data_IF_242605780875
#
_entry.id   IF_242605780875
#
_cell.length_a   1.000
_cell.length_b   1.000
_cell.length_c   1.000
_cell.angle_alpha   90.00
_cell.angle_beta   90.00
_cell.angle_gamma   90.00
#
_symmetry.space_group_name_H-M   'P 1'
#
loop_
_entity.id
_entity.type
_entity.pdbx_description
1 polymer ?
#
# COMPACT_ATOMS: atom_id res chain seq x y z
N UNK A 1 2.28 15.08 -17.88
CA UNK A 1 1.71 15.26 -16.55
C UNK A 1 2.12 14.14 -15.71
N UNK A 2 2.79 15.06 -14.41
CA UNK A 2 3.83 14.57 -13.75
C UNK A 2 2.80 14.30 -12.54
N UNK A 3 2.82 12.86 -12.41
CA UNK A 3 2.15 12.49 -10.76
C UNK A 3 3.76 12.78 -10.04
N UNK A 4 3.09 13.63 -8.81
CA UNK A 4 4.19 14.24 -7.90
C UNK A 4 3.65 13.39 -7.32
N UNK A 5 5.19 11.68 -6.86
CA UNK A 5 4.70 11.02 -5.90
C UNK A 5 5.32 11.69 -4.44
N UNK A 6 4.02 11.90 -3.77
CA UNK A 6 4.65 12.46 -2.22
C UNK A 6 5.60 11.44 -1.23
N UNK A 7 6.79 12.16 -1.18
CA UNK A 7 8.03 11.49 -0.47
C UNK A 7 7.58 11.13 1.60
N UNK A 8 8.16 10.54 1.73
CA UNK A 8 8.18 10.19 3.07
C UNK A 8 8.14 11.63 3.98
N UNK A 9 8.48 12.79 3.52
CA UNK A 9 8.92 14.22 4.02
C UNK A 9 7.90 15.54 4.10
N UNK A 10 6.65 14.97 2.57
CA UNK A 10 5.82 15.74 2.54
C UNK A 10 4.97 15.91 3.80
N UNK A 11 4.63 17.31 3.56
CA UNK A 11 3.33 17.93 4.71
C UNK A 11 2.02 17.21 4.81
N UNK A 12 1.87 17.51 5.86
CA UNK A 12 0.50 16.86 5.96
C UNK A 12 -0.41 17.13 4.67
N UNK A 13 -0.68 18.59 4.70
CA UNK A 13 -1.22 19.09 3.30
C UNK A 13 -1.49 18.50 2.42
N UNK A 14 -0.09 18.74 1.52
CA UNK A 14 0.28 18.01 0.35
C UNK A 14 -0.14 16.50 0.10
N UNK A 15 -0.17 15.81 1.34
CA UNK A 15 -0.47 14.47 1.24
C UNK A 15 -1.87 14.28 1.33
N UNK A 16 -2.68 15.05 2.12
CA UNK A 16 -4.04 15.11 1.46
C UNK A 16 -4.45 16.11 0.43
N UNK A 17 -4.03 16.75 -0.10
CA UNK A 17 -4.34 17.00 -1.61
C UNK A 17 -4.33 16.21 -2.70
N UNK A 18 -2.64 15.33 -2.33
CA UNK A 18 -2.74 14.03 -2.76
C UNK A 18 -3.55 13.09 -2.96
N UNK A 19 -3.99 12.65 -2.37
CA UNK A 19 -5.09 12.08 -1.74
C UNK A 19 -6.40 12.36 -2.57
N UNK A 20 -6.72 12.99 -2.22
CA UNK A 20 -7.84 13.78 -2.63
C UNK A 20 -8.17 14.03 -4.35
N UNK A 21 -6.80 14.49 -4.79
CA UNK A 21 -6.55 14.50 -6.27
C UNK A 21 -6.86 12.79 -6.76
N UNK A 22 -6.25 11.95 -6.28
CA UNK A 22 -6.48 10.51 -6.61
C UNK A 22 -8.21 10.23 -6.89
N UNK A 23 -8.43 10.60 -5.79
CA UNK A 23 -9.88 10.45 -5.84
C UNK A 23 -10.76 11.16 -6.52
N UNK A 24 -10.17 11.99 -7.21
CA UNK A 24 -10.96 13.46 -8.34
C UNK A 24 -11.99 13.83 -7.58
N UNK A 25 -11.99 14.32 -6.20
CA UNK A 25 -12.66 15.06 -5.45
C UNK A 25 -12.02 16.44 -5.40
N UNK A 26 -13.76 17.60 -5.77
CA UNK A 26 -13.27 19.06 -5.56
C UNK A 26 -12.78 18.89 -4.07
N UNK A 27 -12.20 20.13 -3.49
CA UNK A 27 -12.31 20.28 -2.32
C UNK A 27 -13.78 20.90 -1.45
N UNK A 28 -14.99 21.14 -2.38
CA UNK A 28 -16.13 21.33 -1.80
C UNK A 28 -16.44 20.02 -1.73
N UNK A 29 -16.41 19.05 -3.07
CA UNK A 29 -16.89 17.28 -2.72
C UNK A 29 -16.69 16.72 -1.38
N UNK A 30 -14.74 17.08 -1.11
CA UNK A 30 -14.52 16.39 0.16
C UNK A 30 -15.01 17.37 1.80
N UNK A 31 -15.17 17.83 1.66
CA UNK A 31 -15.65 19.50 2.72
C UNK A 31 -16.94 18.68 2.96
N UNK A 32 -17.95 18.57 1.86
CA UNK A 32 -19.09 18.22 2.23
C UNK A 32 -19.42 17.17 2.59
N UNK A 33 -18.61 15.52 2.12
CA UNK A 33 -18.79 14.36 2.97
C UNK A 33 -18.40 14.27 4.50
N UNK A 34 -17.21 15.55 4.49
CA UNK A 34 -16.35 15.26 5.74
C UNK A 34 -16.93 16.46 6.96
N UNK A 35 -18.00 17.02 6.66
CA UNK A 35 -19.07 17.83 7.03
C UNK A 35 -17.87 18.52 7.94
N UNK A 36 -17.06 19.28 6.98
CA UNK A 36 -16.20 20.31 7.47
C UNK A 36 -16.28 21.58 6.27
N UNK A 37 -15.62 22.66 6.41
CA UNK A 37 -16.13 23.84 5.48
C UNK A 37 -14.64 23.98 4.45
N UNK A 38 -15.18 23.93 3.08
CA UNK A 38 -14.14 24.00 2.09
C UNK A 38 -13.20 25.23 2.40
N UNK A 39 -13.28 25.93 3.12
CA UNK A 39 -12.46 27.25 3.44
C UNK A 39 -11.65 26.59 4.32
N UNK A 40 -11.88 25.72 5.42
CA UNK A 40 -10.60 25.18 6.29
C UNK A 40 -10.21 23.76 5.74
N UNK A 41 -10.78 23.06 4.56
CA UNK A 41 -9.97 22.14 3.99
C UNK A 41 -8.70 22.67 2.77
N UNK A 42 -9.42 23.46 2.71
CA UNK A 42 -8.11 24.62 1.58
C UNK A 42 -6.93 25.33 2.40
N UNK A 43 -7.56 25.38 3.83
CA UNK A 43 -6.31 25.48 4.68
C UNK A 43 -5.27 24.68 5.54
N UNK A 44 -5.71 23.55 5.56
CA UNK A 44 -5.27 21.81 5.87
C UNK A 44 -4.40 22.00 4.47
N UNK A 45 -4.29 21.71 3.19
CA UNK A 45 -4.12 21.37 1.97
C UNK A 45 -2.87 22.25 1.75
N UNK A 46 -2.84 23.32 2.63
CA UNK A 46 -1.94 24.62 2.26
C UNK A 46 -0.65 25.01 3.42
N UNK A 47 -1.44 23.92 4.63
CA UNK A 47 -0.66 24.18 5.56
C UNK A 47 -1.22 25.31 6.30
N UNK A 48 -1.64 25.89 6.34
CA UNK A 48 -2.41 27.57 7.01
C UNK A 48 -2.92 26.91 8.15
N UNK A 49 -3.32 25.70 8.27
CA UNK A 49 -3.49 25.00 9.62
C UNK A 49 -3.35 24.03 9.90
N UNK A 50 -3.53 23.44 11.26
CA UNK A 50 -3.16 22.25 11.47
C UNK A 50 -4.29 21.28 12.32
N UNK A 51 -4.50 20.50 10.89
CA UNK A 51 -5.38 19.23 11.80
C UNK A 51 -5.83 18.23 12.97
N UNK A 52 -6.52 18.71 13.72
CA UNK A 52 -7.23 17.40 14.96
C UNK A 52 -6.25 15.93 14.38
N UNK A 53 -6.21 15.06 15.52
CA UNK A 53 -5.98 13.87 15.32
C UNK A 53 -7.15 12.83 14.72
N UNK A 54 -8.51 13.49 15.32
CA UNK A 54 -10.07 12.77 14.50
C UNK A 54 -10.15 13.61 13.28
N UNK A 55 -10.03 14.89 13.33
CA UNK A 55 -10.47 15.33 11.69
C UNK A 55 -9.68 15.00 10.91
N UNK A 56 -8.18 14.57 10.69
CA UNK A 56 -7.15 13.47 9.74
C UNK A 56 -7.71 12.20 9.74
N UNK A 57 -8.09 11.57 10.47
CA UNK A 57 -8.73 10.32 10.41
C UNK A 57 -9.95 10.75 9.58
N UNK A 58 -10.95 11.54 10.25
CA UNK A 58 -12.44 11.71 9.21
C UNK A 58 -12.04 11.83 8.12
N UNK A 59 -10.97 12.83 7.56
CA UNK A 59 -10.79 13.14 5.69
C UNK A 59 -10.51 11.85 5.29
N UNK A 60 -9.18 11.30 5.83
CA UNK A 60 -8.65 10.23 5.28
C UNK A 60 -9.63 8.86 5.24
N UNK A 61 -10.79 8.53 6.27
CA UNK A 61 -11.50 7.37 5.67
C UNK A 61 -12.35 8.17 4.06
N UNK A 62 -12.88 9.31 4.62
CA UNK A 62 -14.06 9.97 3.52
C UNK A 62 -12.86 9.55 2.00
N UNK A 63 -11.86 9.92 2.03
CA UNK A 63 -10.46 9.71 1.00
C UNK A 63 -10.32 8.30 0.82
N UNK A 64 -10.99 7.04 1.90
CA UNK A 64 -10.36 5.99 1.60
C UNK A 64 -8.88 4.93 1.20
N UNK A 65 -8.22 6.01 2.13
CA UNK A 65 -7.12 5.86 2.69
C UNK A 65 -6.66 4.63 2.97
N UNK A 66 -5.79 3.73 2.28
CA UNK A 66 -5.44 2.88 3.08
C UNK A 66 -4.97 2.97 4.66
N UNK A 67 -5.50 2.07 5.90
CA UNK A 67 -4.63 2.22 7.16
C UNK A 67 -3.33 2.63 7.43
N UNK A 68 -2.28 1.99 6.11
CA UNK A 68 -1.16 2.03 6.70
C UNK A 68 -0.86 3.68 5.93
N UNK A 69 -1.15 4.12 4.79
CA UNK A 69 -0.96 5.71 4.53
C UNK A 69 -2.15 6.31 4.91
N UNK A 70 -2.64 6.18 6.02
CA UNK A 70 -3.38 6.90 7.36
C UNK A 70 -2.09 6.94 8.50
N UNK A 71 -1.37 5.90 8.77
CA UNK A 71 -0.53 6.07 9.53
C UNK A 71 0.85 7.17 9.07
N UNK A 72 0.82 7.26 7.89
CA UNK A 72 1.58 8.19 7.32
C UNK A 72 1.15 9.75 6.84
N UNK A 73 -0.24 9.94 7.49
CA UNK A 73 -1.01 11.36 7.49
C UNK A 73 -0.50 11.89 8.63
N UNK A 74 -0.71 10.61 9.77
CA UNK A 74 -0.45 10.77 11.29
C UNK A 74 0.72 11.11 11.47
N UNK A 75 1.44 10.70 11.40
CA UNK A 75 3.65 11.21 11.16
C UNK A 75 3.62 12.24 10.96
N UNK A 76 3.46 12.58 9.73
CA UNK A 76 3.33 13.72 8.81
C UNK A 76 2.73 15.05 9.49
N UNK A 77 1.43 14.70 10.59
CA UNK A 77 0.66 15.85 11.54
C UNK A 77 1.80 15.72 12.39
N UNK A 78 2.36 14.65 12.84
CA UNK A 78 3.19 14.80 14.22
C UNK A 78 2.39 13.90 15.29
N UNK A 79 1.51 13.06 14.96
CA UNK A 79 1.10 12.20 15.81
C UNK A 79 1.55 10.75 15.75
N UNK A 80 1.38 10.00 16.88
CA UNK A 80 1.87 8.85 16.83
C UNK A 80 0.66 8.05 15.49
N UNK A 81 1.02 6.83 14.90
CA UNK A 81 0.49 6.15 14.20
C UNK A 81 -0.70 5.06 15.12
N UNK A 82 -1.52 4.48 14.19
CA UNK A 82 -3.07 3.87 15.16
C UNK A 82 -3.14 3.14 14.36
N UNK A 83 -2.78 2.32 13.38
CA UNK A 83 -2.69 0.99 12.70
C UNK A 83 -1.65 0.42 12.93
N UNK A 84 -1.31 -0.66 13.40
CA UNK A 84 -0.45 -1.84 13.97
C UNK A 84 -0.18 -2.42 12.07
N UNK A 85 0.75 -2.16 11.77
CA UNK A 85 1.27 -2.87 10.31
C UNK A 85 2.01 -4.36 10.61
N UNK A 86 1.02 -5.67 10.83
CA UNK A 86 1.86 -7.07 11.03
C UNK A 86 2.01 -7.91 9.47
N UNK A 87 3.09 -8.29 9.79
CA UNK A 87 3.82 -9.16 8.32
C UNK A 87 2.77 -10.48 8.66
N UNK A 88 2.61 -11.18 7.41
CA UNK A 88 1.46 -12.15 7.76
C UNK A 88 2.19 -13.51 8.22
N UNK A 89 3.08 -13.33 8.21
CA UNK A 89 3.58 -14.83 9.65
C UNK A 89 3.47 -14.64 11.41
N UNK A 90 2.76 -13.28 11.36
CA UNK A 90 2.51 -12.79 12.79
C UNK A 90 1.19 -13.48 13.73
N UNK A 91 1.38 -14.44 14.59
CA UNK A 91 0.55 -15.25 15.34
C UNK A 91 -0.72 -14.05 15.11
N UNK A 92 -0.97 -12.96 15.44
CA UNK A 92 -2.35 -12.74 14.88
C UNK A 92 -2.98 -12.98 13.72
N UNK A 93 -2.55 -12.91 12.89
CA UNK A 93 -2.32 -13.24 11.52
C UNK A 93 -2.83 -14.58 10.78
N UNK A 94 -3.10 -15.70 11.30
CA UNK A 94 -3.18 -17.03 11.16
C UNK A 94 -4.28 -17.02 10.68
N UNK A 95 -5.54 -16.89 10.65
CA UNK A 95 -6.56 -16.78 9.97
C UNK A 95 -6.51 -16.42 8.64
N UNK A 96 -6.30 -15.28 8.23
CA UNK A 96 -5.77 -14.80 7.23
C UNK A 96 -4.59 -15.22 6.35
N UNK A 97 -3.86 -15.30 7.02
CA UNK A 97 -2.70 -16.48 6.34
C UNK A 97 -3.36 -17.65 5.56
N UNK A 98 -4.51 -18.35 6.78
CA UNK A 98 -5.18 -19.42 6.26
C UNK A 98 -5.55 -18.93 4.78
N UNK A 99 -6.48 -18.65 4.88
CA UNK A 99 -7.82 -17.29 4.19
C UNK A 99 -6.62 -17.86 2.09
N UNK A 100 -5.54 -17.10 2.60
CA UNK A 100 -4.16 -16.77 1.31
C UNK A 100 -4.10 -17.74 1.18
N UNK A 101 -3.82 -19.34 2.03
CA UNK A 101 -3.23 -20.49 1.75
C UNK A 101 -4.09 -21.51 1.19
N UNK A 102 -5.77 -21.12 1.17
CA UNK A 102 -6.77 -22.08 0.86
C UNK A 102 -6.81 -21.59 -0.40
N UNK A 103 -6.61 -19.86 -0.81
CA UNK A 103 -6.89 -19.73 -2.30
C UNK A 103 -5.56 -20.11 -3.20
N UNK A 104 -4.76 -19.85 -2.90
CA UNK A 104 -3.35 -20.51 -3.39
C UNK A 104 -3.61 -21.91 -3.81
N UNK A 105 -3.98 -23.19 -2.95
CA UNK A 105 -3.98 -24.52 -2.82
C UNK A 105 -5.29 -24.18 -4.16
N UNK A 106 -6.33 -24.12 -4.25
CA UNK A 106 -7.19 -23.62 -4.91
C UNK A 106 -6.98 -23.43 -6.51
N UNK A 107 -6.03 -22.69 -6.76
CA UNK A 107 -5.43 -22.71 -7.90
C UNK A 107 -4.30 -23.94 -8.68
N UNK A 108 -3.93 -25.00 -7.70
CA UNK A 108 -3.51 -25.84 -8.05
C UNK A 108 -4.59 -26.84 -9.73
N UNK A 109 -3.75 -27.21 -10.40
CA UNK A 109 -1.94 -27.47 -10.64
C UNK A 109 -1.69 -25.94 -11.62
N UNK A 110 -2.26 -24.98 -11.21
CA UNK A 110 -1.79 -23.75 -12.33
C UNK A 110 -0.99 -22.72 -10.88
N UNK A 111 0.29 -22.53 -11.45
CA UNK A 111 0.72 -21.51 -10.85
C UNK A 111 0.62 -20.57 -9.92
N UNK A 112 0.72 -20.21 -8.56
CA UNK A 112 0.14 -19.39 -7.83
C UNK A 112 0.61 -17.87 -6.95
N UNK A 113 0.99 -16.97 -7.33
CA UNK A 113 1.57 -16.08 -6.10
C UNK A 113 0.65 -15.59 -5.33
N UNK A 114 1.09 -15.16 -3.81
CA UNK A 114 1.17 -13.90 -3.16
C UNK A 114 1.81 -13.12 -2.83
N UNK A 115 1.90 -11.83 -3.01
CA UNK A 115 2.82 -10.84 -3.21
C UNK A 115 2.75 -9.61 -2.49
N UNK A 116 3.56 -8.99 -1.48
CA UNK A 116 2.97 -7.52 -1.29
C UNK A 116 2.80 -6.14 -2.31
N UNK A 117 2.81 -4.74 -1.51
CA UNK A 117 2.96 -3.82 -2.31
C UNK A 117 4.21 -3.55 -3.03
N UNK A 118 5.23 -3.88 -2.33
CA UNK A 118 7.13 -3.96 -2.79
C UNK A 118 7.21 -4.99 -4.05
N UNK A 119 6.34 -5.67 -4.55
CA UNK A 119 6.47 -7.04 -5.37
C UNK A 119 7.31 -8.18 -4.62
N UNK A 120 7.50 -8.21 -3.08
CA UNK A 120 7.78 -9.41 -2.53
C UNK A 120 6.90 -10.63 -2.66
N UNK A 121 7.68 -11.54 -2.59
CA UNK A 121 6.82 -12.92 -2.09
C UNK A 121 6.40 -13.70 -1.09
N UNK A 122 5.35 -13.56 -0.63
CA UNK A 122 4.95 -13.57 0.83
C UNK A 122 4.38 -15.30 0.71
N UNK A 123 3.66 -15.67 -0.51
CA UNK A 123 3.63 -17.52 -0.49
C UNK A 123 2.88 -17.67 -1.37
N UNK A 124 3.00 -19.02 -1.68
CA UNK A 124 3.12 -19.29 -3.03
C UNK A 124 2.73 -20.95 -3.15
N UNK A 125 2.28 -21.27 -4.00
CA UNK A 125 1.84 -22.76 -4.36
C UNK A 125 2.32 -23.48 -4.50
N UNK A 126 2.79 -25.08 -4.77
CA UNK A 126 3.49 -25.66 -4.92
C UNK A 126 3.72 -25.86 -6.40
N UNK A 127 2.60 -25.36 -6.95
CA UNK A 127 2.96 -25.83 -8.80
C UNK A 127 3.90 -24.58 -9.19
N UNK A 128 3.75 -23.02 -8.48
CA UNK A 128 5.11 -22.12 -8.25
C UNK A 128 6.35 -22.46 -8.70
N UNK A 129 7.02 -23.36 -7.96
CA UNK A 129 8.08 -23.80 -7.79
C UNK A 129 8.76 -23.98 -9.03
N UNK A 130 7.84 -24.68 -9.92
CA UNK A 130 8.48 -25.02 -11.00
C UNK A 130 8.81 -23.85 -11.83
N UNK A 131 8.09 -22.79 -11.97
CA UNK A 131 8.45 -21.43 -12.36
C UNK A 131 10.00 -21.17 -12.06
N UNK A 132 10.71 -21.43 -10.76
CA UNK A 132 11.49 -20.61 -10.40
C UNK A 132 13.14 -22.05 -10.60
N UNK A 133 12.20 -22.86 -11.65
CA UNK A 133 13.85 -23.71 -11.99
C UNK A 133 15.12 -23.35 -12.75
N UNK A 134 16.17 -23.12 -12.57
CA UNK A 134 17.05 -22.81 -13.56
C UNK A 134 17.22 -20.78 -13.30
N UNK A 135 16.22 -20.23 -12.88
CA UNK A 135 16.90 -18.86 -12.13
C UNK A 135 18.03 -18.96 -11.50
N UNK A 136 18.93 -17.87 -11.62
CA UNK A 136 20.52 -17.69 -10.78
C UNK A 136 19.52 -17.68 -8.89
N UNK A 137 20.89 -18.41 -8.66
CA UNK A 137 20.54 -18.41 -7.09
C UNK A 137 20.34 -16.72 -6.03
N UNK A 138 21.22 -16.27 -6.80
CA UNK A 138 21.17 -14.35 -6.67
C UNK A 138 19.38 -13.45 -6.26
N UNK A 139 18.98 -14.51 -7.10
CA UNK A 139 17.57 -13.74 -7.69
C UNK A 139 16.36 -14.47 -6.80
N UNK A 140 16.60 -15.55 -5.72
CA UNK A 140 15.29 -16.37 -5.35
C UNK A 140 15.85 -16.73 -3.68
N UNK A 141 17.00 -15.53 -2.98
CA UNK A 141 16.65 -15.72 -1.63
C UNK A 141 15.92 -14.50 -1.10
N UNK A 142 15.23 -14.66 -0.17
CA UNK A 142 14.88 -13.57 0.63
C UNK A 142 15.25 -12.04 1.10
N UNK A 143 14.66 -10.95 0.65
CA UNK A 143 12.75 -11.36 0.14
C UNK A 143 13.18 -11.25 -1.41
N UNK A 144 11.98 -12.45 -2.03
CA UNK A 144 12.04 -12.26 -3.79
C UNK A 144 11.31 -11.56 -4.07
N UNK A 145 12.39 -10.77 -4.77
CA UNK A 145 11.21 -10.10 -5.43
C UNK A 145 11.00 -10.30 -7.18
N UNK A 146 9.28 -10.52 -6.81
CA UNK A 146 8.83 -11.11 -8.04
C UNK A 146 8.85 -10.31 -9.62
N UNK A 147 8.81 -8.83 -9.66
CA UNK A 147 9.37 -8.35 -10.87
C UNK A 147 10.96 -8.28 -10.88
N UNK A 148 11.92 -8.34 -10.38
CA UNK A 148 13.20 -8.36 -10.41
C UNK A 148 13.70 -10.07 -11.20
N UNK A 149 12.98 -10.84 -10.15
CA UNK A 149 12.78 -12.31 -10.77
C UNK A 149 12.11 -12.59 -12.55
N UNK A 150 11.48 -12.27 -12.27
CA UNK A 150 10.63 -12.19 -14.12
C UNK A 150 11.11 -11.22 -14.93
N UNK A 151 12.15 -10.37 -14.60
CA UNK A 151 12.47 -9.57 -15.54
C UNK A 151 13.63 -9.37 -15.60
N UNK A 152 14.66 -9.96 -15.08
CA UNK A 152 16.46 -10.25 -15.05
C UNK A 152 16.86 -10.88 -15.90
N UNK A 153 18.00 -10.30 -16.96
CA UNK A 153 18.46 -11.41 -17.98
C UNK A 153 18.72 -12.91 -17.32
N UNK A 154 19.32 -13.19 -16.21
CA UNK A 154 19.48 -14.59 -15.41
C UNK A 154 18.18 -15.11 -14.41
N UNK A 155 17.35 -14.30 -14.83
CA UNK A 155 15.81 -14.82 -14.29
C UNK A 155 15.02 -15.54 -15.32
N UNK A 156 13.37 -15.00 -15.22
CA UNK A 156 12.62 -15.76 -16.22
C UNK A 156 12.89 -14.94 -17.56
N UNK A 157 13.27 -14.29 -17.88
CA UNK A 157 13.15 -12.81 -19.07
C UNK A 157 13.52 -13.52 -20.51
N UNK A 158 14.32 -14.69 -20.34
CA UNK A 158 14.90 -15.20 -21.67
C UNK A 158 13.55 -16.71 -22.06
N UNK A 159 12.63 -16.87 -20.99
CA UNK A 159 11.50 -17.91 -21.54
C UNK A 159 10.05 -17.31 -21.60
N UNK A 160 10.09 -15.73 -21.18
CA UNK A 160 8.97 -15.38 -21.74
C UNK A 160 8.80 -14.41 -23.06
#
# INVERSE_FOLDING_TARGET
MMIEVATANSPVGDLLRGWRQRRRLSQLALATEAEVSSRHLSFLETGRARPSREMLLRLANRLAVPLREQNALLVAAGFAPVYAERPLDDAAMIEARRAVDLVLRGHEPYPALAIDRYWSLVAANQSAAALLVGVAPELTGPPLNVLRVSLHPDGLAPRI
#
